data_IF_216242894253
#
_entry.id   IF_216242894253
#
_cell.length_a   1.000
_cell.length_b   1.000
_cell.length_c   1.000
_cell.angle_alpha   90.00
_cell.angle_beta   90.00
_cell.angle_gamma   90.00
#
_symmetry.space_group_name_H-M   'P 1'
#
loop_
_entity.id
_entity.type
_entity.pdbx_description
1 polymer ?
#
# COMPACT_ATOMS: atom_id res chain seq x y z
N UNK A 1 17.16 -20.92 -9.12
CA UNK A 1 16.07 -21.56 -9.27
C UNK A 1 14.61 -21.13 -8.27
N UNK A 2 14.73 -20.11 -7.44
CA UNK A 2 14.11 -19.45 -6.10
C UNK A 2 12.41 -19.07 -6.70
N UNK A 3 12.53 -18.40 -8.09
CA UNK A 3 11.82 -17.50 -8.12
C UNK A 3 10.71 -17.82 -9.54
N UNK A 4 10.05 -19.32 -9.82
CA UNK A 4 10.16 -19.82 -10.63
C UNK A 4 8.22 -20.14 -10.42
N UNK A 5 8.15 -19.91 -9.50
CA UNK A 5 6.22 -19.88 -9.56
C UNK A 5 5.63 -18.42 -9.60
N UNK A 6 6.37 -17.02 -9.32
CA UNK A 6 6.34 -15.80 -9.66
C UNK A 6 5.79 -15.70 -10.62
N UNK A 7 6.93 -15.88 -11.87
CA UNK A 7 5.92 -16.01 -13.22
C UNK A 7 4.72 -16.56 -13.83
N UNK A 8 4.34 -16.76 -13.39
CA UNK A 8 2.48 -17.84 -13.40
C UNK A 8 1.55 -16.21 -13.63
N UNK A 9 0.96 -16.31 -14.30
CA UNK A 9 -0.17 -15.02 -15.70
C UNK A 9 -0.97 -15.02 -14.39
N UNK A 10 -1.36 -16.28 -13.45
CA UNK A 10 -2.21 -15.75 -12.64
C UNK A 10 -2.08 -15.51 -11.53
N UNK A 11 -0.93 -15.53 -11.09
CA UNK A 11 -0.43 -14.89 -10.10
C UNK A 11 -0.19 -13.13 -10.11
N UNK A 12 -1.15 -12.38 -9.43
CA UNK A 12 -0.80 -11.07 -9.56
C UNK A 12 -0.33 -11.15 -8.62
N UNK A 13 -0.88 -10.75 -7.31
CA UNK A 13 -0.34 -9.83 -5.80
C UNK A 13 1.06 -11.32 -5.04
N UNK A 14 2.23 -10.40 -4.89
CA UNK A 14 3.43 -11.14 -3.88
C UNK A 14 3.23 -9.97 -2.37
N UNK A 15 3.04 -10.63 -1.54
CA UNK A 15 3.14 -9.71 -0.50
C UNK A 15 4.49 -10.46 0.47
N UNK A 16 5.33 -9.41 1.28
CA UNK A 16 6.50 -9.64 1.56
C UNK A 16 5.71 -9.47 3.14
N UNK A 17 5.55 -10.06 4.04
CA UNK A 17 5.22 -10.04 5.70
C UNK A 17 7.04 -10.65 6.22
N UNK A 18 6.66 -10.06 7.42
CA UNK A 18 7.89 -10.62 8.45
C UNK A 18 7.78 -9.75 9.75
N UNK A 19 9.21 -9.92 10.65
CA UNK A 19 9.84 -9.10 11.25
C UNK A 19 10.69 -7.86 11.08
N UNK A 20 10.87 -7.09 12.03
CA UNK A 20 12.10 -5.88 11.92
C UNK A 20 13.03 -6.21 10.89
N UNK A 21 13.84 -6.23 9.89
CA UNK A 21 15.12 -6.29 9.44
C UNK A 21 15.22 -7.66 9.58
N UNK A 22 14.83 -8.57 8.94
CA UNK A 22 14.67 -9.74 7.93
C UNK A 22 14.84 -9.96 6.75
N UNK A 23 15.15 -8.60 6.27
CA UNK A 23 15.40 -8.09 4.76
C UNK A 23 14.09 -8.18 3.84
N UNK A 24 12.57 -7.87 4.21
CA UNK A 24 11.78 -8.03 3.85
C UNK A 24 11.78 -6.50 2.63
N UNK A 25 11.90 -5.64 2.51
CA UNK A 25 12.46 -4.47 1.31
C UNK A 25 13.04 -5.07 0.17
N UNK A 26 14.14 -5.46 1.07
CA UNK A 26 15.51 -6.46 0.01
C UNK A 26 14.81 -6.92 -0.83
N UNK A 27 13.88 -7.91 -0.68
CA UNK A 27 13.42 -9.50 -1.34
C UNK A 27 12.72 -8.99 -2.17
N UNK A 28 11.51 -7.81 -1.82
CA UNK A 28 10.43 -7.04 -2.28
C UNK A 28 11.44 -6.31 -3.59
N UNK A 29 12.13 -5.46 -3.69
CA UNK A 29 12.99 -4.80 -4.47
C UNK A 29 13.00 -6.20 -5.36
N UNK A 30 13.97 -6.75 -5.11
CA UNK A 30 14.66 -7.70 -5.83
C UNK A 30 13.96 -8.55 -6.56
N UNK A 31 12.82 -8.66 -6.12
CA UNK A 31 11.69 -10.10 -6.48
C UNK A 31 10.97 -8.92 -7.84
N UNK A 32 11.08 -7.37 -7.61
CA UNK A 32 10.23 -6.74 -8.20
C UNK A 32 10.80 -6.29 -9.62
N UNK A 33 12.17 -5.99 -9.37
CA UNK A 33 13.35 -6.27 -10.59
C UNK A 33 13.36 -7.17 -11.76
N UNK A 34 13.16 -8.58 -10.95
CA UNK A 34 12.88 -9.56 -11.43
C UNK A 34 12.04 -10.11 -12.77
N UNK A 35 10.71 -9.73 -11.91
CA UNK A 35 9.83 -9.62 -12.62
C UNK A 35 9.67 -8.71 -13.57
N UNK A 36 10.06 -7.61 -13.54
CA UNK A 36 9.56 -6.26 -14.61
C UNK A 36 10.92 -6.43 -15.94
N UNK A 37 11.65 -8.03 -15.71
CA UNK A 37 12.32 -8.67 -17.00
C UNK A 37 10.88 -8.89 -18.03
N UNK A 38 10.04 -9.47 -17.48
CA UNK A 38 8.80 -10.00 -18.60
C UNK A 38 7.23 -9.43 -18.44
N UNK A 39 7.34 -8.56 -17.08
CA UNK A 39 5.79 -8.03 -16.61
C UNK A 39 5.85 -6.65 -16.36
N UNK A 40 4.58 -5.88 -16.31
CA UNK A 40 4.83 -4.84 -16.02
C UNK A 40 4.67 -4.67 -14.22
N UNK A 41 5.15 -4.47 -13.42
CA UNK A 41 5.01 -4.51 -12.52
C UNK A 41 5.11 -3.18 -11.16
N UNK A 42 4.53 -3.19 -10.70
CA UNK A 42 4.22 -2.57 -9.18
C UNK A 42 5.00 -2.70 -8.54
N UNK A 43 6.11 -2.22 -7.58
CA UNK A 43 6.61 -2.09 -5.92
C UNK A 43 5.65 -0.98 -4.90
N UNK A 44 5.04 -2.05 -4.67
CA UNK A 44 4.06 -0.64 -3.63
C UNK A 44 5.10 -1.01 -2.02
N UNK A 45 5.16 -0.11 -1.22
CA UNK A 45 5.72 0.19 0.15
C UNK A 45 4.42 0.33 0.45
N UNK A 46 4.08 -0.53 1.62
CA UNK A 46 3.55 0.25 2.98
C UNK A 46 3.87 0.89 4.60
N UNK A 47 5.73 0.54 4.11
CA UNK A 47 6.03 0.89 5.33
C UNK A 47 6.73 2.25 5.63
N UNK A 48 6.48 2.97 6.52
CA UNK A 48 6.30 4.22 6.76
C UNK A 48 8.13 5.12 6.46
N UNK A 49 9.10 3.91 6.89
CA UNK A 49 9.99 4.39 7.01
C UNK A 49 10.93 4.72 5.98
N UNK A 50 10.30 4.81 4.76
CA UNK A 50 10.64 5.38 3.70
C UNK A 50 11.56 4.26 2.65
N UNK A 51 11.69 2.82 3.16
CA UNK A 51 12.72 1.98 3.18
C UNK A 51 12.78 1.65 1.32
N UNK A 52 12.32 1.62 0.54
CA UNK A 52 12.31 1.37 -0.52
C UNK A 52 13.05 2.49 -1.31
N UNK A 53 13.07 3.68 -0.91
CA UNK A 53 13.66 4.79 -1.82
C UNK A 53 14.76 5.02 -1.15
N UNK A 54 15.41 4.64 0.15
CA UNK A 54 16.80 4.31 0.67
C UNK A 54 17.29 3.29 -0.20
N UNK A 55 16.82 2.44 -0.30
CA UNK A 55 17.40 0.95 -1.07
C UNK A 55 17.66 1.48 -2.80
N UNK A 56 16.53 1.97 -3.43
CA UNK A 56 16.71 2.50 -4.74
C UNK A 56 17.95 3.60 -5.21
N UNK A 57 18.25 4.28 -4.09
CA UNK A 57 18.64 5.52 -4.25
C UNK A 57 17.84 6.73 -4.79
N UNK A 58 16.68 6.70 -4.88
CA UNK A 58 15.64 7.21 -5.71
C UNK A 58 14.48 7.49 -4.80
N UNK A 59 13.80 8.95 -4.98
CA UNK A 59 12.64 9.42 -4.28
C UNK A 59 11.33 8.92 -4.83
N UNK A 60 11.25 7.57 -3.90
CA UNK A 60 9.76 7.17 -4.37
C UNK A 60 8.40 7.99 -3.17
N UNK A 61 7.51 8.41 -3.66
CA UNK A 61 6.40 9.26 -2.47
C UNK A 61 5.37 8.37 -3.19
N UNK A 62 4.29 9.45 -2.74
CA UNK A 62 2.60 8.62 -2.71
C UNK A 62 1.94 9.09 -3.93
N UNK A 63 3.13 9.50 -5.51
CA UNK A 63 2.78 9.05 -6.61
C UNK A 63 3.60 7.70 -7.45
N UNK A 64 2.81 7.19 -8.37
CA UNK A 64 3.68 6.13 -8.98
C UNK A 64 4.43 6.58 -9.80
N UNK A 65 6.00 5.78 -9.74
CA UNK A 65 7.01 6.39 -10.70
C UNK A 65 7.51 5.60 -10.69
N UNK A 66 8.32 5.41 -12.31
CA UNK A 66 9.12 4.70 -12.81
C UNK A 66 10.53 4.39 -12.03
N UNK A 67 10.92 3.01 -12.01
CA UNK A 67 12.17 3.14 -11.43
C UNK A 67 13.63 3.04 -12.08
N UNK A 68 14.28 3.71 -12.12
CA UNK A 68 15.69 3.38 -12.60
C UNK A 68 15.33 3.76 -14.26
N UNK A 69 15.90 3.45 -15.18
CA UNK A 69 15.89 3.19 -16.36
C UNK A 69 14.71 1.82 -17.18
N UNK A 70 14.22 1.42 -15.81
CA UNK A 70 13.41 0.21 -16.34
C UNK A 70 11.96 0.88 -17.05
N UNK A 71 11.54 0.36 -17.84
CA UNK A 71 10.44 0.56 -18.79
C UNK A 71 8.77 0.12 -17.76
N UNK A 72 9.35 -1.51 -16.97
CA UNK A 72 8.59 -2.13 -16.46
C UNK A 72 8.42 -1.75 -15.21
N UNK A 73 9.29 -1.51 -14.69
CA UNK A 73 8.95 -1.70 -13.04
C UNK A 73 8.63 -0.53 -12.46
N UNK A 74 7.65 0.46 -11.90
CA UNK A 74 7.24 1.15 -10.96
C UNK A 74 6.93 1.08 -9.95
N UNK A 75 7.31 2.13 -8.74
CA UNK A 75 6.97 2.03 -7.59
C UNK A 75 6.23 3.13 -7.10
N UNK A 76 5.62 3.12 -5.67
CA UNK A 76 4.85 4.20 -4.67
C UNK A 76 5.02 3.82 -3.27
N UNK A 77 5.21 4.36 -2.12
CA UNK A 77 5.14 4.08 -1.12
C UNK A 77 3.86 4.92 -0.84
N UNK A 78 2.84 4.15 -0.18
CA UNK A 78 1.58 4.37 0.39
C UNK A 78 1.69 5.20 2.23
N UNK A 79 1.09 6.92 1.59
CA UNK A 79 0.91 7.16 3.02
C UNK A 79 -0.15 7.15 3.67
N UNK A 80 -0.54 6.46 4.67
CA UNK A 80 -2.20 6.13 5.40
C UNK A 80 -2.69 7.18 5.47
N UNK A 81 -1.84 8.29 6.31
CA UNK A 81 -2.89 9.57 6.58
C UNK A 81 -3.28 10.30 5.39
N UNK A 82 -2.60 10.73 3.99
CA UNK A 82 -2.66 10.73 3.10
C UNK A 82 -4.45 10.00 2.16
N UNK A 83 -4.09 8.49 2.33
CA UNK A 83 -5.20 7.83 1.90
C UNK A 83 -6.60 7.69 2.63
N UNK A 84 -6.20 8.05 3.87
CA UNK A 84 -7.60 8.09 5.05
C UNK A 84 -8.50 9.80 4.47
N UNK A 85 -7.49 10.59 4.63
CA UNK A 85 -8.03 11.92 4.02
C UNK A 85 -8.59 11.96 3.31
N UNK A 86 -8.14 11.15 1.80
CA UNK A 86 -8.78 11.21 0.65
C UNK A 86 -9.87 10.75 0.96
N UNK A 87 -10.23 9.45 1.73
CA UNK A 87 -11.10 8.17 1.64
C UNK A 87 -12.62 9.05 2.59
N UNK A 88 -11.99 9.64 3.86
CA UNK A 88 -12.70 10.50 4.56
C UNK A 88 -13.69 11.26 3.59
N UNK A 89 -12.98 12.21 3.17
CA UNK A 89 -12.74 13.45 1.65
C UNK A 89 -14.28 12.55 0.54
N UNK A 90 -14.08 11.59 0.37
CA UNK A 90 -15.00 10.87 -0.68
C UNK A 90 -16.12 10.49 -0.21
N UNK A 91 -16.01 10.04 1.49
CA UNK A 91 -17.33 9.32 1.72
C UNK A 91 -18.01 10.44 2.42
N UNK A 92 -17.42 11.15 2.80
CA UNK A 92 -17.83 12.27 3.99
C UNK A 92 -19.71 12.05 4.42
N UNK A 93 -20.76 12.45 3.52
CA UNK A 93 -21.49 12.29 3.40
C UNK A 93 -22.15 11.21 3.85
N UNK A 94 -21.73 9.87 3.41
CA UNK A 94 -22.30 8.98 4.02
C UNK A 94 -21.79 8.39 5.51
N UNK A 95 -20.30 8.91 6.17
CA UNK A 95 -19.77 8.32 7.10
C UNK A 95 -20.81 9.31 8.09
N UNK A 96 -21.43 10.43 7.78
CA UNK A 96 -22.05 11.69 8.57
C UNK A 96 -23.40 11.02 8.66
N UNK A 97 -23.95 10.54 7.42
CA UNK A 97 -25.40 9.68 7.79
C UNK A 97 -25.38 8.59 8.73
N UNK A 98 -24.18 7.97 8.45
CA UNK A 98 -24.35 6.48 9.51
C UNK A 98 -23.81 7.39 10.94
N UNK A 99 -23.00 7.65 11.24
CA UNK A 99 -22.46 8.62 12.65
C UNK A 99 -23.74 9.08 13.11
N UNK A 100 -24.45 10.22 12.57
CA UNK A 100 -25.79 10.50 12.92
C UNK A 100 -26.75 9.47 13.21
N UNK A 101 -27.13 8.53 13.11
CA UNK A 101 -27.87 7.58 12.55
C UNK A 101 -27.47 6.73 14.00
N UNK A 102 -26.19 6.33 14.36
CA UNK A 102 -25.98 5.52 15.00
C UNK A 102 -25.24 5.96 16.70
N UNK A 103 -25.43 7.44 16.75
CA UNK A 103 -24.84 8.13 17.67
C UNK A 103 -25.77 9.52 17.67
N UNK A 104 -25.99 9.95 19.28
CA UNK A 104 -26.64 11.51 19.00
C UNK A 104 -25.32 12.37 19.15
N UNK A 105 -24.53 12.60 17.98
CA UNK A 105 -22.95 13.23 18.25
C UNK A 105 -23.81 13.90 16.80
N UNK A 106 -23.41 15.65 17.42
CA UNK A 106 -23.34 16.71 16.60
C UNK A 106 -22.36 16.75 15.65
N UNK A 107 -22.89 17.89 14.47
CA UNK A 107 -21.74 18.18 13.52
C UNK A 107 -20.29 18.26 13.58
N UNK A 108 -20.29 18.87 14.89
CA UNK A 108 -18.56 19.04 15.07
C UNK A 108 -17.87 17.66 16.18
N UNK A 109 -18.76 17.01 16.85
CA UNK A 109 -18.08 16.00 17.13
C UNK A 109 -18.04 15.07 16.58
N UNK A 110 -18.62 14.91 15.32
CA UNK A 110 -18.78 14.15 14.23
C UNK A 110 -17.13 14.26 13.58
N UNK A 111 -17.19 15.77 13.19
CA UNK A 111 -15.95 16.04 12.32
C UNK A 111 -14.41 16.26 13.62
N UNK A 112 -14.91 16.46 14.61
CA UNK A 112 -13.49 15.96 15.42
C UNK A 112 -12.98 14.39 15.48
N UNK A 113 -14.48 13.75 15.80
CA UNK A 113 -14.12 11.96 15.54
C UNK A 113 -13.27 11.54 14.14
N UNK A 114 -13.55 11.96 13.22
CA UNK A 114 -12.93 11.97 12.14
C UNK A 114 -11.55 12.13 11.60
N UNK A 115 -10.92 13.33 12.94
CA UNK A 115 -9.64 13.91 12.98
C UNK A 115 -9.11 12.67 13.69
N UNK A 116 -9.23 12.20 14.82
CA UNK A 116 -8.65 11.06 15.27
C UNK A 116 -8.00 9.89 14.98
N UNK A 117 -6.80 9.65 14.91
CA UNK A 117 -6.39 8.49 14.44
C UNK A 117 -6.65 7.31 14.82
N UNK A 118 -7.48 6.35 14.09
CA UNK A 118 -8.33 5.06 14.68
C UNK A 118 -7.09 4.47 14.84
N UNK A 119 -6.73 3.43 15.79
CA UNK A 119 -6.40 2.17 15.76
C UNK A 119 -6.16 1.03 14.75
N UNK A 120 -5.11 0.89 13.77
CA UNK A 120 -4.95 -0.14 12.94
C UNK A 120 -5.56 0.31 11.35
N UNK A 121 -5.99 1.70 11.48
CA UNK A 121 -6.02 2.51 9.98
C UNK A 121 -5.43 2.58 8.83
N UNK A 122 -3.75 2.29 9.52
CA UNK A 122 -2.86 2.86 8.37
C UNK A 122 -2.84 1.26 7.88
N UNK A 123 -2.61 0.13 8.48
CA UNK A 123 -3.56 -1.16 7.82
C UNK A 123 -4.45 -1.42 6.94
N UNK A 124 -5.48 -0.89 7.06
CA UNK A 124 -6.88 -0.65 6.48
C UNK A 124 -6.44 -0.24 5.08
N UNK A 125 -5.95 1.64 5.17
CA UNK A 125 -5.91 1.87 4.29
C UNK A 125 -4.84 1.67 3.13
N UNK A 126 -3.54 0.83 3.46
CA UNK A 126 -2.76 0.49 3.33
C UNK A 126 -3.66 -0.88 2.24
N UNK A 127 -4.01 -1.16 2.95
CA UNK A 127 -5.12 -2.86 2.44
C UNK A 127 -5.86 -2.42 1.01
N UNK A 128 -6.64 -1.09 1.59
CA UNK A 128 -7.61 -0.65 0.22
C UNK A 128 -6.84 0.22 -0.16
N UNK A 129 -5.45 0.44 -0.72
CA UNK A 129 -4.51 1.62 -1.50
C UNK A 129 -4.16 -0.11 -2.92
N UNK A 130 -4.11 -1.17 -2.25
CA UNK A 130 -3.37 -1.96 -3.06
C UNK A 130 -4.51 -2.41 -3.70
N UNK A 131 -5.93 -2.57 -3.37
CA UNK A 131 -6.92 -2.97 -4.12
C UNK A 131 -7.32 -2.11 -5.08
N UNK A 132 -6.98 -1.23 -4.43
CA UNK A 132 -7.53 -0.24 -5.63
C UNK A 132 -6.40 -0.06 -7.18
N UNK A 133 -5.18 -0.36 -6.92
CA UNK A 133 -4.49 -0.42 -8.02
C UNK A 133 -4.30 -1.97 -8.79
N UNK A 134 -4.74 -3.13 -8.15
CA UNK A 134 -5.27 -4.56 -8.28
C UNK A 134 -6.90 -4.11 -9.27
N UNK A 135 -7.32 -3.06 -8.90
CA UNK A 135 -9.04 -3.16 -9.69
C UNK A 135 -8.56 -2.33 -10.76
N UNK A 136 -7.45 -1.12 -11.06
CA UNK A 136 -7.04 -0.36 -11.90
C UNK A 136 -6.60 -1.36 -13.15
N UNK A 137 -5.67 -2.53 -12.36
CA UNK A 137 -5.41 -3.60 -14.05
C UNK A 137 -4.21 -3.02 -14.55
N UNK A 138 -3.76 -1.78 -14.05
CA UNK A 138 -2.87 -0.99 -14.87
C UNK A 138 -1.39 -1.77 -15.41
N UNK A 139 -1.02 -3.22 -14.03
CA UNK A 139 -0.05 -3.77 -14.18
C UNK A 139 -0.47 -5.06 -14.43
N UNK A 140 0.93 -6.14 -14.19
CA UNK A 140 0.80 -7.51 -14.34
C UNK A 140 0.76 -8.13 -12.95
N UNK A 141 1.98 -7.35 -12.20
CA UNK A 141 1.71 -7.81 -11.11
C UNK A 141 1.99 -6.59 -10.03
N UNK A 142 2.10 -6.73 -8.82
CA UNK A 142 2.05 -6.43 -7.75
C UNK A 142 2.48 -7.19 -6.10
N UNK A 143 3.80 -6.04 -6.12
CA UNK A 143 4.79 -6.99 -4.94
C UNK A 143 4.70 -5.72 -4.17
N UNK A 144 4.41 -6.04 -2.81
CA UNK A 144 3.98 -6.03 -1.75
C UNK A 144 4.71 -5.46 -1.06
N UNK A 145 6.09 -4.55 -0.23
CA UNK A 145 6.91 -4.53 0.60
C UNK A 145 5.79 -3.60 2.07
N UNK A 146 5.59 -4.81 3.46
CA UNK A 146 5.34 -4.21 4.46
C UNK A 146 5.49 -4.10 5.63
N UNK A 147 5.35 -2.89 6.17
CA UNK A 147 5.75 -2.22 7.45
C UNK A 147 6.14 -3.53 8.23
N UNK A 148 6.98 -3.20 9.09
CA UNK A 148 7.58 -4.35 9.76
C UNK A 148 6.49 -4.40 10.97
N UNK A 149 4.99 -5.10 11.46
CA UNK A 149 4.14 -5.39 12.26
C UNK A 149 3.99 -6.70 12.48
N UNK A 150 3.80 -7.03 13.61
CA UNK A 150 3.30 -8.48 14.03
C UNK A 150 1.40 -8.53 13.79
N UNK A 151 1.25 -7.49 13.21
CA UNK A 151 -0.92 -7.41 13.03
C UNK A 151 -0.83 -7.31 11.38
N UNK A 152 0.12 -7.53 10.57
CA UNK A 152 0.09 -7.60 9.22
C UNK A 152 -0.68 -8.77 8.81
N UNK A 153 -1.26 -9.62 9.50
CA UNK A 153 -2.31 -11.21 9.00
C UNK A 153 -3.40 -11.05 10.18
N UNK A 154 -3.21 -9.63 11.01
CA UNK A 154 -4.53 -9.78 11.78
C UNK A 154 -5.71 -9.42 11.56
N UNK A 155 -6.23 -8.87 10.11
CA UNK A 155 -7.72 -8.62 9.42
C UNK A 155 -8.07 -9.65 8.98
#
# INVERSE_FOLDING_TARGET
MALAGLGNNDLKLIVFGGKGGVGKTSCAIATAMALSENFKTLLISTDPAHSISDCLEQQIGFKVVKVGDSDNLSAIEVVADEAFSKFIAEHRNELKKLLETSTNLDNEDISEMLTLSIPGIDEVMSFKTIIDFIEEGEFDKYVVDTAPTGHALRL
#
